data_IF_652676822598
#
_entry.id   IF_652676822598
#
_cell.length_a   1.000
_cell.length_b   1.000
_cell.length_c   1.000
_cell.angle_alpha   90.00
_cell.angle_beta   90.00
_cell.angle_gamma   90.00
#
_symmetry.space_group_name_H-M   'P 1'
#
loop_
_entity.id
_entity.type
_entity.pdbx_description
1 polymer ?
#
# COMPACT_ATOMS: atom_id res chain seq x y z
N UNK A 1 24.06 0.88 -24.31
CA UNK A 1 22.86 0.51 -24.39
C UNK A 1 22.62 -1.07 -24.48
N UNK A 2 21.89 -1.36 -23.23
CA UNK A 2 21.76 -2.79 -23.50
C UNK A 2 20.41 -2.74 -23.79
N UNK A 3 19.73 -3.63 -24.32
CA UNK A 3 18.66 -3.96 -25.10
C UNK A 3 17.33 -4.09 -24.11
N UNK A 4 16.65 -2.96 -24.45
CA UNK A 4 15.65 -3.32 -22.86
C UNK A 4 13.92 -4.04 -22.95
N UNK A 5 14.11 -4.93 -24.60
CA UNK A 5 13.30 -6.04 -24.83
C UNK A 5 14.07 -6.98 -23.83
N UNK A 6 15.16 -6.96 -23.69
CA UNK A 6 15.84 -8.48 -23.08
C UNK A 6 15.42 -8.42 -21.37
N UNK A 7 15.43 -7.25 -21.17
CA UNK A 7 15.07 -6.69 -19.88
C UNK A 7 13.70 -6.84 -19.55
N UNK A 8 12.73 -6.53 -19.89
CA UNK A 8 11.60 -6.99 -19.81
C UNK A 8 11.00 -8.62 -20.23
N UNK A 9 11.41 -8.68 -20.81
CA UNK A 9 11.42 -10.26 -21.18
C UNK A 9 11.97 -11.09 -19.49
N UNK A 10 12.99 -10.86 -19.35
CA UNK A 10 13.43 -11.32 -18.20
C UNK A 10 12.24 -10.99 -17.14
N UNK A 11 12.04 -10.04 -16.52
CA UNK A 11 11.08 -9.61 -15.85
C UNK A 11 9.56 -9.94 -15.62
N UNK A 12 9.00 -10.54 -16.97
CA UNK A 12 8.18 -10.82 -17.33
C UNK A 12 8.44 -12.61 -17.00
N UNK A 13 9.32 -13.48 -16.85
CA UNK A 13 9.46 -14.68 -16.87
C UNK A 13 9.28 -14.72 -15.63
N UNK A 14 10.38 -14.12 -14.67
CA UNK A 14 10.54 -14.16 -13.15
C UNK A 14 9.18 -13.91 -12.61
N UNK A 15 7.94 -12.91 -13.08
CA UNK A 15 6.76 -12.70 -12.61
C UNK A 15 5.70 -13.75 -12.58
N UNK A 16 6.10 -14.34 -13.65
CA UNK A 16 5.14 -15.52 -13.63
C UNK A 16 5.87 -16.70 -13.06
N UNK A 17 6.62 -17.26 -12.84
CA UNK A 17 7.15 -18.25 -12.26
C UNK A 17 6.61 -18.10 -10.65
N UNK A 18 7.13 -16.56 -10.26
CA UNK A 18 6.81 -16.43 -8.89
C UNK A 18 5.22 -15.94 -8.43
N UNK A 19 4.21 -16.34 -9.11
CA UNK A 19 3.05 -16.09 -8.79
C UNK A 19 2.39 -18.04 -9.23
N UNK A 20 2.98 -18.17 -9.75
CA UNK A 20 3.03 -20.11 -9.78
C UNK A 20 3.57 -20.60 -8.53
N UNK A 21 4.26 -20.45 -7.98
CA UNK A 21 5.23 -20.94 -6.89
C UNK A 21 4.58 -19.90 -5.46
N UNK A 22 4.18 -18.96 -5.18
CA UNK A 22 3.65 -18.04 -4.62
C UNK A 22 2.79 -18.51 -3.61
N UNK A 23 2.37 -19.50 -2.90
CA UNK A 23 1.25 -20.01 -2.16
C UNK A 23 1.32 -19.17 -0.62
N UNK A 24 2.13 -18.49 -0.41
CA UNK A 24 2.36 -17.92 0.66
C UNK A 24 1.31 -16.59 0.90
N UNK A 25 0.27 -16.82 2.14
CA UNK A 25 -0.63 -16.09 2.45
C UNK A 25 0.09 -14.76 2.97
N UNK A 26 1.52 -14.06 2.55
CA UNK A 26 2.49 -12.99 2.99
C UNK A 26 3.05 -12.31 1.82
N UNK A 27 2.87 -10.87 1.90
CA UNK A 27 3.36 -10.18 0.55
C UNK A 27 4.47 -9.96 0.44
N UNK A 28 4.91 -10.49 -0.68
CA UNK A 28 6.22 -10.32 -0.71
C UNK A 28 7.03 -9.05 -1.64
N UNK A 29 7.88 -8.89 -0.64
CA UNK A 29 8.67 -7.24 -0.84
C UNK A 29 9.77 -7.66 -1.66
N UNK A 30 10.11 -8.48 -2.32
CA UNK A 30 11.27 -8.65 -3.17
C UNK A 30 10.81 -8.37 -4.92
N UNK A 31 9.74 -8.54 -5.55
CA UNK A 31 8.75 -8.58 -6.29
C UNK A 31 7.93 -7.35 -6.95
N UNK A 32 7.78 -7.12 -7.61
CA UNK A 32 6.35 -6.30 -8.17
C UNK A 32 5.48 -6.96 -8.30
N UNK A 33 4.20 -6.34 -7.71
CA UNK A 33 2.82 -6.75 -7.64
C UNK A 33 2.04 -6.09 -8.56
N UNK A 34 0.53 -7.36 -8.92
CA UNK A 34 -0.26 -6.41 -9.82
C UNK A 34 -1.30 -5.14 -8.80
N UNK A 35 -1.82 -4.46 -9.37
CA UNK A 35 -2.84 -3.38 -8.50
C UNK A 35 -3.23 -4.39 -7.65
N UNK A 36 -4.26 -5.24 -8.40
CA UNK A 36 -5.43 -6.05 -7.88
C UNK A 36 -4.48 -6.90 -6.29
N UNK A 37 -3.53 -7.36 -6.79
CA UNK A 37 -2.23 -7.72 -5.45
C UNK A 37 -2.54 -6.46 -4.47
N UNK A 38 -2.04 -5.73 -4.87
CA UNK A 38 -1.50 -4.34 -3.85
C UNK A 38 -2.97 -3.86 -3.22
N UNK A 39 -4.02 -4.24 -3.74
CA UNK A 39 -5.26 -3.87 -2.80
C UNK A 39 -6.17 -4.83 -1.76
N UNK A 40 -5.64 -5.88 -2.42
CA UNK A 40 -5.53 -7.26 -1.46
C UNK A 40 -5.13 -6.81 -0.54
N UNK A 41 -3.65 -6.69 -0.57
CA UNK A 41 -2.88 -6.42 0.50
C UNK A 41 -3.16 -5.24 1.64
N UNK A 42 -3.47 -3.86 0.89
CA UNK A 42 -4.04 -3.07 1.62
C UNK A 42 -5.68 -3.09 2.88
N UNK A 43 -6.15 -4.37 2.52
CA UNK A 43 -7.66 -4.62 2.80
C UNK A 43 -7.14 -5.28 3.80
N UNK A 44 -6.29 -6.97 3.48
CA UNK A 44 -5.79 -7.65 4.43
C UNK A 44 -4.82 -6.82 5.72
N UNK A 45 -4.20 -5.31 5.70
CA UNK A 45 -3.69 -4.65 6.71
C UNK A 45 -4.21 -4.01 7.21
N UNK A 46 -5.56 -3.57 6.47
CA UNK A 46 -6.21 -2.40 7.48
C UNK A 46 -7.12 -3.85 8.44
N UNK A 47 -7.25 -4.51 7.47
CA UNK A 47 -8.17 -6.07 8.60
C UNK A 47 -7.38 -6.03 9.80
N UNK A 48 -6.24 -6.18 10.06
CA UNK A 48 -5.12 -7.08 10.82
C UNK A 48 -4.87 -5.50 11.46
N UNK A 49 -5.07 -4.94 11.30
CA UNK A 49 -4.30 -3.40 12.16
C UNK A 49 -5.59 -2.12 12.13
N UNK A 50 -7.39 -2.66 12.21
CA UNK A 50 -8.41 -2.14 12.72
C UNK A 50 -8.14 -1.09 13.62
N UNK A 51 -7.15 -1.18 14.76
CA UNK A 51 -7.32 -0.05 15.44
C UNK A 51 -6.41 1.10 15.03
N UNK A 52 -5.34 1.17 14.22
CA UNK A 52 -4.48 1.92 13.59
C UNK A 52 -4.65 2.22 12.40
N UNK A 53 -5.32 1.52 11.58
CA UNK A 53 -5.30 1.70 9.73
C UNK A 53 -6.76 1.84 9.59
N UNK A 54 -7.36 2.92 8.53
CA UNK A 54 -8.50 3.08 8.45
C UNK A 54 -8.51 3.14 6.99
N UNK A 55 -9.08 2.60 6.11
CA UNK A 55 -9.32 3.14 4.65
C UNK A 55 -9.75 4.36 4.28
N UNK A 56 -9.34 4.76 3.20
CA UNK A 56 -10.01 5.81 2.73
C UNK A 56 -9.79 6.11 1.12
N UNK A 57 -10.98 6.18 0.43
CA UNK A 57 -10.72 7.04 -1.14
C UNK A 57 -10.39 8.14 -1.35
N UNK A 58 -9.36 8.31 -2.13
CA UNK A 58 -9.02 9.57 -2.65
C UNK A 58 -10.26 10.26 -3.83
N UNK A 59 -10.57 9.22 -4.28
CA UNK A 59 -11.23 9.77 -5.96
C UNK A 59 -11.18 8.13 -6.70
N UNK A 60 -11.50 8.76 -7.87
CA UNK A 60 -11.48 7.84 -9.34
C UNK A 60 -10.51 8.69 -10.02
N UNK A 61 -9.68 7.13 -10.76
CA UNK A 61 -8.95 7.30 -12.10
C UNK A 61 -10.19 7.80 -13.46
N UNK A 62 -8.79 8.15 -13.77
CA UNK A 62 -9.73 8.64 -15.69
C UNK A 62 -10.56 7.52 -15.94
N UNK A 63 -9.43 5.77 -15.95
CA UNK A 63 -10.25 4.95 -16.13
C UNK A 63 -10.92 4.30 -15.39
N UNK A 64 -11.80 5.45 -14.90
CA UNK A 64 -12.86 4.98 -13.10
C UNK A 64 -12.71 3.92 -12.25
N UNK A 65 -10.74 3.56 -12.04
CA UNK A 65 -10.58 2.87 -10.84
C UNK A 65 -10.44 3.85 -9.71
N UNK A 66 -11.29 3.16 -8.60
CA UNK A 66 -10.40 3.43 -7.21
C UNK A 66 -9.30 3.92 -6.91
N UNK A 67 -9.32 5.07 -6.42
CA UNK A 67 -8.02 5.45 -5.79
C UNK A 67 -7.60 5.09 -4.56
N UNK A 68 -7.44 3.73 -3.49
CA UNK A 68 -7.83 3.81 -2.54
C UNK A 68 -6.40 3.73 -1.73
N UNK A 69 -6.37 4.44 -0.42
CA UNK A 69 -5.05 4.70 0.58
C UNK A 69 -5.51 3.99 2.13
N UNK A 70 -4.79 3.89 2.38
CA UNK A 70 -5.32 3.61 4.90
C UNK A 70 -4.05 5.35 5.26
N UNK A 71 -4.88 4.87 5.95
CA UNK A 71 -4.72 6.09 6.93
C UNK A 71 -4.14 5.66 8.63
N UNK A 72 -2.74 5.69 8.78
CA UNK A 72 -2.53 5.30 9.94
C UNK A 72 -2.42 6.52 11.03
N UNK A 73 -3.25 6.00 12.03
CA UNK A 73 -3.38 7.01 13.35
C UNK A 73 -3.82 5.95 14.87
N UNK A 74 -2.82 6.44 15.61
CA UNK A 74 -3.04 5.80 16.85
C UNK A 74 -4.08 6.79 17.51
N UNK A 75 -4.82 6.06 18.53
CA UNK A 75 -6.05 7.02 19.26
C UNK A 75 -5.67 7.80 20.11
N UNK A 76 -4.07 7.63 20.48
CA UNK A 76 -3.06 8.84 21.04
C UNK A 76 -3.49 9.90 21.09
N UNK A 77 -4.30 10.80 21.97
CA UNK A 77 -4.31 12.34 21.85
C UNK A 77 -2.72 13.13 21.59
N UNK A 78 -2.85 14.11 20.35
CA UNK A 78 -1.38 14.69 20.70
C UNK A 78 -1.11 15.39 21.36
N UNK A 79 -0.37 15.93 22.21
CA UNK A 79 0.21 16.27 23.17
C UNK A 79 0.84 17.90 22.39
N UNK A 80 0.50 18.80 22.88
CA UNK A 80 1.17 20.23 22.61
C UNK A 80 2.24 20.64 23.32
N UNK A 81 3.43 21.17 22.82
CA UNK A 81 4.36 21.46 23.64
C UNK A 81 4.10 22.75 24.80
N UNK A 82 2.89 22.95 24.90
CA UNK A 82 2.02 23.61 25.84
C UNK A 82 1.56 22.68 26.84
N UNK A 83 1.91 20.95 26.79
CA UNK A 83 0.97 19.97 27.85
C UNK A 83 -0.24 20.28 27.57
N UNK A 84 -1.01 20.98 26.66
CA UNK A 84 -2.55 20.68 26.59
C UNK A 84 -2.99 19.19 25.32
N UNK A 85 -3.59 18.38 25.50
CA UNK A 85 -4.04 17.31 24.66
C UNK A 85 -4.84 17.83 23.45
N UNK A 86 -4.66 17.86 22.25
CA UNK A 86 -5.18 18.47 21.34
C UNK A 86 -5.81 17.08 20.57
N UNK A 87 -7.42 16.97 19.84
CA UNK A 87 -7.63 15.91 19.07
C UNK A 87 -6.96 16.38 16.83
N UNK A 88 -6.54 17.59 17.08
CA UNK A 88 -5.43 17.51 15.38
C UNK A 88 -4.43 17.13 15.95
N UNK A 89 -4.00 15.80 15.37
CA UNK A 89 -3.00 15.84 14.88
C UNK A 89 -2.06 15.79 13.98
N UNK A 90 -0.84 16.28 13.70
CA UNK A 90 -0.14 16.05 12.38
C UNK A 90 -0.19 15.20 11.61
N UNK A 91 -0.15 15.15 10.35
CA UNK A 91 0.00 14.69 8.88
C UNK A 91 1.07 14.47 8.21
N UNK A 92 1.08 13.28 7.87
CA UNK A 92 2.07 13.51 6.93
C UNK A 92 1.47 12.76 5.36
N UNK A 93 1.59 13.48 4.14
CA UNK A 93 1.11 12.70 3.13
C UNK A 93 2.35 12.27 2.51
N UNK A 94 1.84 10.88 1.55
CA UNK A 94 2.94 9.94 1.47
C UNK A 94 2.38 9.29 -0.08
N UNK A 95 3.15 9.63 -1.08
CA UNK A 95 2.60 8.99 -2.42
C UNK A 95 3.50 8.23 -2.91
N UNK A 96 3.48 7.00 -4.11
CA UNK A 96 4.62 6.46 -4.61
C UNK A 96 4.01 5.11 -5.40
#
# INVERSE_FOLDING_TARGET
MGDVGAIIENQRIVQNLTRLLSNTNDFAYDKYHTLEEIKAWIDQMISTYSELATPFTVGKSYENRDIIGFKISSKKMATKLDGTKTAMKKAVWWDG
#
